data_IF_785775941382
#
_entry.id   IF_785775941382
#
_cell.length_a   1.000
_cell.length_b   1.000
_cell.length_c   1.000
_cell.angle_alpha   90.00
_cell.angle_beta   90.00
_cell.angle_gamma   90.00
#
_symmetry.space_group_name_H-M   'P 1'
#
loop_
_entity.id
_entity.type
_entity.pdbx_description
1 polymer ?
#
# COMPACT_ATOMS: atom_id res chain seq x y z
N UNK A 1 -4.32 -15.13 -28.50
CA UNK A 1 -2.73 -14.59 -28.14
C UNK A 1 -1.71 -15.25 -26.94
N UNK A 2 -2.22 -15.84 -25.65
CA UNK A 2 -1.34 -16.66 -25.04
C UNK A 2 -0.93 -17.95 -25.06
N UNK A 3 -1.97 -18.44 -25.79
CA UNK A 3 -1.00 -20.17 -26.67
C UNK A 3 -0.57 -19.54 -27.69
N UNK A 4 -0.25 -18.78 -28.58
CA UNK A 4 0.67 -18.40 -29.88
C UNK A 4 1.76 -18.11 -29.27
N UNK A 5 1.96 -17.62 -27.43
CA UNK A 5 3.15 -17.35 -27.39
C UNK A 5 3.39 -17.49 -25.93
N UNK A 6 3.26 -19.10 -25.63
CA UNK A 6 3.30 -19.78 -24.72
C UNK A 6 2.94 -19.19 -23.65
N UNK A 7 1.88 -18.22 -23.47
CA UNK A 7 1.88 -17.75 -22.15
C UNK A 7 1.30 -18.00 -20.92
N UNK A 8 1.59 -17.46 -19.95
CA UNK A 8 0.16 -17.27 -18.50
C UNK A 8 -0.19 -16.37 -17.91
N UNK A 9 -1.36 -16.37 -17.39
CA UNK A 9 -2.21 -15.24 -16.80
C UNK A 9 -2.26 -15.89 -15.56
N UNK A 10 -1.76 -15.67 -14.30
CA UNK A 10 -2.33 -16.14 -13.03
C UNK A 10 -2.54 -15.01 -12.35
N UNK A 11 -3.49 -15.33 -11.38
CA UNK A 11 -4.03 -14.61 -10.02
C UNK A 11 -4.08 -15.03 -9.15
N UNK A 12 -3.31 -13.82 -8.35
CA UNK A 12 -2.59 -13.97 -6.69
C UNK A 12 -4.08 -13.12 -5.61
N UNK A 13 -4.11 -14.36 -5.11
CA UNK A 13 -4.82 -13.80 -3.59
C UNK A 13 -3.86 -13.66 -2.55
N UNK A 14 -3.49 -12.75 -2.00
CA UNK A 14 -3.06 -12.47 -1.04
C UNK A 14 -3.44 -13.62 0.73
N UNK A 15 -4.44 -13.46 0.86
CA UNK A 15 -4.72 -14.61 2.02
C UNK A 15 -4.37 -16.12 1.88
N UNK A 16 -4.08 -16.73 0.43
CA UNK A 16 -3.86 -18.17 0.29
C UNK A 16 -2.22 -18.33 0.22
N UNK A 17 -1.80 -17.32 0.56
CA UNK A 17 -0.05 -17.10 1.15
C UNK A 17 0.10 -17.14 2.22
N UNK A 18 -0.71 -16.97 3.27
CA UNK A 18 -0.61 -16.51 4.74
C UNK A 18 0.63 -16.98 4.95
N UNK A 19 0.46 -18.54 5.30
CA UNK A 19 1.30 -19.29 5.98
C UNK A 19 3.14 -18.43 5.13
N UNK A 20 3.18 -18.12 4.32
CA UNK A 20 4.66 -17.16 4.37
C UNK A 20 4.39 -16.36 5.06
N UNK A 21 3.52 -15.47 5.39
CA UNK A 21 3.65 -14.12 6.06
C UNK A 21 4.86 -13.95 7.04
N UNK A 22 5.22 -14.53 8.14
CA UNK A 22 6.03 -14.36 8.84
C UNK A 22 7.39 -14.44 8.43
N UNK A 23 7.80 -15.22 7.37
CA UNK A 23 9.00 -15.15 6.31
C UNK A 23 9.24 -14.10 5.94
N UNK A 24 8.61 -13.50 4.97
CA UNK A 24 8.69 -12.40 4.34
C UNK A 24 8.32 -11.39 4.66
N UNK A 25 7.53 -11.28 6.06
CA UNK A 25 7.68 -9.80 6.51
C UNK A 25 9.07 -9.84 7.39
N UNK A 26 9.10 -10.97 8.29
CA UNK A 26 10.70 -10.49 8.81
C UNK A 26 11.80 -9.78 7.62
N UNK A 27 11.60 -10.78 6.12
CA UNK A 27 12.07 -10.05 5.34
C UNK A 27 12.43 -9.12 4.80
N UNK A 28 10.92 -7.89 4.33
CA UNK A 28 11.04 -7.01 4.80
C UNK A 28 11.32 -5.68 5.57
N UNK A 29 11.20 -6.31 6.74
CA UNK A 29 11.53 -5.45 7.87
C UNK A 29 12.81 -5.36 7.93
N UNK A 30 13.98 -6.32 7.38
CA UNK A 30 15.25 -6.72 7.72
C UNK A 30 15.48 -5.31 6.40
N UNK A 31 15.17 -5.58 5.60
CA UNK A 31 15.04 -4.71 4.07
C UNK A 31 14.88 -3.02 4.40
N UNK A 32 14.25 -3.01 5.23
CA UNK A 32 13.34 -1.22 5.63
C UNK A 32 14.76 -1.09 6.58
N UNK A 33 15.32 -1.64 7.69
CA UNK A 33 16.49 -1.72 8.82
C UNK A 33 17.79 -1.02 7.78
N UNK A 34 18.16 -1.94 7.14
CA UNK A 34 19.10 -1.78 6.06
C UNK A 34 19.26 -0.98 4.95
N UNK A 35 18.53 -0.26 4.34
CA UNK A 35 18.01 0.64 3.95
C UNK A 35 17.67 0.14 2.32
N UNK A 36 18.00 -1.15 2.29
CA UNK A 36 17.75 -1.81 0.80
C UNK A 36 16.28 -1.54 0.09
N UNK A 37 15.28 -1.01 1.08
CA UNK A 37 14.10 -0.20 0.56
C UNK A 37 13.48 0.46 1.03
N UNK A 38 12.96 1.17 0.69
CA UNK A 38 12.73 2.79 1.20
C UNK A 38 10.82 3.01 0.84
N UNK A 39 10.15 3.02 2.11
CA UNK A 39 8.78 2.46 1.07
C UNK A 39 8.20 4.23 0.95
N UNK A 40 7.72 4.67 0.08
CA UNK A 40 7.30 5.80 -0.23
C UNK A 40 5.86 5.88 0.10
N UNK A 41 5.42 6.78 1.44
CA UNK A 41 4.28 7.11 2.07
C UNK A 41 3.81 8.24 1.31
N UNK A 42 2.56 8.23 0.84
CA UNK A 42 1.84 9.46 0.69
C UNK A 42 0.55 9.78 1.56
N UNK A 43 0.78 10.84 2.52
CA UNK A 43 -0.67 11.10 3.49
C UNK A 43 -1.02 12.57 3.14
N UNK A 44 -1.58 12.14 1.38
CA UNK A 44 -2.75 13.20 0.62
C UNK A 44 -2.59 14.58 0.94
N UNK A 45 -0.68 15.00 1.03
CA UNK A 45 -0.96 16.43 0.74
C UNK A 45 -1.63 16.95 -0.25
N UNK A 46 -1.66 15.96 -1.39
CA UNK A 46 -2.55 16.46 -2.91
C UNK A 46 -3.79 16.02 -2.83
N UNK A 47 -4.54 15.34 -1.21
CA UNK A 47 -6.15 15.18 -1.56
C UNK A 47 -6.84 16.18 -1.46
N UNK A 48 -8.00 16.12 -1.72
CA UNK A 48 -8.85 17.62 -1.76
C UNK A 48 -9.21 17.49 -0.01
N UNK A 49 -9.17 18.64 0.39
CA UNK A 49 -9.20 18.97 1.81
C UNK A 49 -7.71 18.78 2.69
N UNK A 50 -6.43 18.47 1.89
CA UNK A 50 -5.31 18.28 2.33
C UNK A 50 -5.14 17.04 3.48
N UNK A 51 -4.10 16.89 3.70
CA UNK A 51 -3.15 16.42 4.85
C UNK A 51 -4.64 14.47 5.36
N UNK A 52 -4.43 13.61 5.49
CA UNK A 52 -5.54 12.44 5.63
C UNK A 52 -5.66 12.30 7.14
N UNK A 53 -6.58 12.81 7.60
CA UNK A 53 -6.33 12.71 9.12
C UNK A 53 -7.11 12.40 9.96
N UNK A 54 -7.45 11.23 10.65
CA UNK A 54 -8.58 10.53 11.42
C UNK A 54 -9.65 9.99 10.32
N UNK A 55 -10.96 9.77 10.80
CA UNK A 55 -11.86 8.66 10.22
C UNK A 55 -12.48 9.43 9.45
N UNK A 56 -12.30 11.04 9.43
CA UNK A 56 -12.82 11.63 8.03
C UNK A 56 -11.71 11.27 6.38
N UNK A 57 -10.74 11.28 7.06
CA UNK A 57 -9.39 10.56 6.35
C UNK A 57 -9.34 9.72 5.78
N UNK A 58 -9.99 8.78 6.25
CA UNK A 58 -10.26 7.54 5.97
C UNK A 58 -10.88 7.66 4.37
N UNK A 59 -12.30 8.24 4.48
CA UNK A 59 -13.45 8.75 3.51
C UNK A 59 -12.78 9.26 2.29
N UNK A 60 -11.95 10.02 2.43
CA UNK A 60 -11.40 10.86 1.81
C UNK A 60 -10.30 9.79 1.20
N UNK A 61 -9.35 9.42 1.63
CA UNK A 61 -8.42 8.33 1.19
C UNK A 61 -8.29 7.64 0.31
N UNK A 62 -10.09 6.95 0.50
CA UNK A 62 -10.12 5.70 -0.97
C UNK A 62 -10.97 6.63 -2.39
N UNK A 63 -11.40 8.39 -1.97
CA UNK A 63 -11.62 8.73 -3.02
C UNK A 63 -10.19 9.40 -3.84
N UNK A 64 -9.51 9.30 -2.85
CA UNK A 64 -8.06 10.31 -3.33
C UNK A 64 -6.93 8.76 -4.33
N UNK A 65 -6.84 7.32 -2.98
CA UNK A 65 -6.29 6.55 -4.48
C UNK A 65 -7.16 6.00 -5.31
N UNK A 66 -8.48 6.28 -5.83
CA UNK A 66 -9.31 6.11 -6.72
C UNK A 66 -9.08 7.16 -7.72
N UNK A 67 -8.57 8.50 -7.47
CA UNK A 67 -8.78 9.53 -8.20
C UNK A 67 -7.08 9.02 -9.25
N UNK A 68 -6.31 8.50 -8.71
CA UNK A 68 -4.73 8.16 -9.40
C UNK A 68 -4.09 9.68 -9.30
N UNK A 69 -4.35 9.84 -8.24
CA UNK A 69 -3.39 11.46 -7.88
C UNK A 69 -2.02 10.96 -6.44
N UNK A 70 -2.64 10.21 -6.03
CA UNK A 70 -1.39 9.33 -5.15
C UNK A 70 -0.09 9.21 -5.34
N UNK A 71 0.86 9.34 -4.36
CA UNK A 71 2.20 8.79 -4.73
C UNK A 71 2.81 7.36 -3.63
N UNK A 72 2.81 6.49 -4.34
CA UNK A 72 3.11 5.38 -2.85
C UNK A 72 2.01 4.73 -1.98
N UNK A 73 2.34 3.90 -0.93
CA UNK A 73 0.89 3.84 -0.20
C UNK A 73 0.61 5.25 0.37
N UNK A 74 -1.32 4.86 0.34
CA UNK A 74 -1.60 6.51 0.89
C UNK A 74 -1.86 5.90 2.55
N UNK A 75 -1.85 6.86 3.19
CA UNK A 75 -1.68 6.96 4.90
C UNK A 75 -2.57 7.68 5.86
N UNK A 76 -3.50 7.67 6.56
CA UNK A 76 -4.20 8.16 7.16
C UNK A 76 -3.89 8.64 8.77
N UNK A 77 -3.82 9.74 9.30
CA UNK A 77 -3.07 9.80 10.18
C UNK A 77 -3.58 9.52 11.26
N UNK A 78 -3.89 9.22 12.29
CA UNK A 78 -4.68 9.02 13.77
C UNK A 78 -3.86 9.61 14.97
N UNK A 79 -4.21 10.90 15.45
CA UNK A 79 -3.36 11.46 16.57
C UNK A 79 -3.69 10.25 17.84
N UNK A 80 -2.43 9.87 17.78
CA UNK A 80 -2.64 9.33 19.46
C UNK A 80 -3.39 9.89 20.91
N UNK A 81 -4.57 9.47 21.04
CA UNK A 81 -4.94 9.84 22.11
C UNK A 81 -4.13 9.34 23.57
N UNK A 82 -3.61 9.68 23.78
CA UNK A 82 -2.86 9.56 25.07
C UNK A 82 -3.64 9.27 26.01
#
# INVERSE_FOLDING_TARGET
MLLLRSASVSGFFLPQYSHLFPEYVAKLQKMLQDGTIVPKLDFGLNADGGELRGLDGCVRGVEYLLSGKSLGKVVVKFDESS
#
